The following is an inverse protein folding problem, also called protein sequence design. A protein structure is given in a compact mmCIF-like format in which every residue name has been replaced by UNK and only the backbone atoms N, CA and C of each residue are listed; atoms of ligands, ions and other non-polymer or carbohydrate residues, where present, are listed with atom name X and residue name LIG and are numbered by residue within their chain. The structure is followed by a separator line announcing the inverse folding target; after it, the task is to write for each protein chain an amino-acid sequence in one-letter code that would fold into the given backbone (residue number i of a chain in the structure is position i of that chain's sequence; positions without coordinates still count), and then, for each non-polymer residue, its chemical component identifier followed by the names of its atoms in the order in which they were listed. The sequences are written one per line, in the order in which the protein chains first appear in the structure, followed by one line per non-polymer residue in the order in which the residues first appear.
data_IF_490015658356
#
_entry.id   IF_490015658356
#
_cell.length_a   1.000
_cell.length_b   1.000
_cell.length_c   1.000
_cell.angle_alpha   90.00
_cell.angle_beta   90.00
_cell.angle_gamma   90.00
#
_symmetry.space_group_name_H-M   'P 1'
#
loop_
_entity.id
_entity.type
_entity.pdbx_description
1 polymer ?
#
# COMPACT_ATOMS: atom_id res chain seq x y z
N UNK A 1 -13.54 -33.80 2.66
CA UNK A 1 -13.90 -32.43 2.12
C UNK A 1 -14.52 -32.39 0.52
N UNK A 2 -15.78 -32.32 0.66
CA UNK A 2 -16.53 -32.31 -0.65
C UNK A 2 -15.95 -31.01 -1.53
N UNK A 3 -15.87 -30.62 -2.46
CA UNK A 3 -15.95 -30.12 -3.30
C UNK A 3 -16.89 -28.99 -3.86
N UNK A 4 -17.34 -27.79 -3.66
CA UNK A 4 -18.83 -27.20 -3.77
C UNK A 4 -18.92 -27.57 -5.31
N UNK A 5 -20.14 -27.57 -5.46
CA UNK A 5 -20.43 -28.15 -7.20
C UNK A 5 -20.24 -26.72 -7.94
N UNK A 6 -18.88 -27.30 -9.12
CA UNK A 6 -19.06 -25.90 -9.83
C UNK A 6 -20.47 -25.07 -10.24
N UNK A 7 -21.54 -25.24 -10.22
CA UNK A 7 -22.82 -25.10 -10.95
C UNK A 7 -22.28 -24.02 -10.10
N UNK A 8 -22.74 -23.86 -8.44
CA UNK A 8 -22.80 -22.93 -6.99
C UNK A 8 -21.38 -21.80 -7.04
N UNK A 9 -20.39 -22.49 -7.52
CA UNK A 9 -19.82 -20.93 -7.55
C UNK A 9 -20.10 -20.53 -8.80
N UNK A 10 -20.38 -20.97 -10.13
CA UNK A 10 -20.80 -19.73 -11.37
C UNK A 10 -22.01 -18.87 -10.83
N UNK A 11 -23.01 -19.70 -10.17
CA UNK A 11 -24.39 -19.29 -9.73
C UNK A 11 -24.02 -17.82 -8.65
N UNK A 12 -23.32 -18.18 -7.75
CA UNK A 12 -22.37 -17.49 -6.51
C UNK A 12 -21.70 -16.13 -7.60
N UNK A 13 -20.88 -16.28 -8.57
CA UNK A 13 -20.26 -15.28 -9.13
C UNK A 13 -20.93 -14.54 -10.21
N UNK A 14 -21.97 -15.11 -11.09
CA UNK A 14 -22.92 -14.21 -11.21
C UNK A 14 -23.54 -13.55 -10.60
N UNK A 15 -24.14 -13.48 -9.54
CA UNK A 15 -24.89 -12.56 -8.55
C UNK A 15 -24.58 -11.66 -7.91
N UNK A 16 -22.87 -12.09 -7.41
CA UNK A 16 -21.79 -10.83 -7.02
C UNK A 16 -21.56 -9.80 -8.24
N UNK A 17 -21.60 -10.23 -9.03
CA UNK A 17 -21.37 -9.58 -10.69
C UNK A 17 -22.67 -8.69 -10.92
N UNK A 18 -23.89 -8.97 -10.94
CA UNK A 18 -25.06 -8.95 -11.18
C UNK A 18 -25.53 -7.62 -9.74
N UNK A 19 -25.08 -8.08 -8.80
CA UNK A 19 -25.49 -6.87 -7.18
C UNK A 19 -24.40 -5.58 -7.79
N UNK A 20 -23.09 -5.38 -7.92
CA UNK A 20 -22.36 -5.29 -8.09
C UNK A 20 -22.57 -3.92 -9.63
N UNK A 21 -23.37 -4.38 -10.42
CA UNK A 21 -24.02 -3.98 -11.58
C UNK A 21 -25.36 -2.98 -11.30
N UNK A 22 -25.72 -3.49 -10.47
CA UNK A 22 -27.22 -2.72 -9.97
C UNK A 22 -26.90 -1.85 -8.95
N UNK A 23 -25.66 -1.85 -8.54
CA UNK A 23 -25.42 -0.51 -7.84
C UNK A 23 -25.41 0.81 -8.64
N UNK A 24 -25.78 1.46 -9.52
CA UNK A 24 -26.34 2.51 -10.11
C UNK A 24 -26.03 3.55 -9.35
N UNK A 25 -26.41 3.84 -8.35
CA UNK A 25 -25.81 4.84 -7.44
C UNK A 25 -24.88 4.62 -6.90
N UNK A 26 -23.59 4.15 -6.72
CA UNK A 26 -22.78 4.05 -5.65
C UNK A 26 -21.88 5.93 -6.29
N UNK A 27 -22.66 6.78 -5.94
CA UNK A 27 -22.36 8.10 -6.03
C UNK A 27 -21.36 8.25 -4.47
N UNK A 28 -20.31 7.79 -5.11
CA UNK A 28 -19.35 8.10 -4.00
C UNK A 28 -19.33 9.86 -3.57
N UNK A 29 -20.28 9.88 -1.85
CA UNK A 29 -19.98 11.67 -2.25
C UNK A 29 -19.02 11.88 -0.90
N UNK A 30 -17.86 12.56 -2.32
CA UNK A 30 -16.84 12.55 -1.27
C UNK A 30 -16.63 14.06 -0.26
N UNK A 31 -17.55 14.35 1.01
CA UNK A 31 -16.79 14.97 1.80
C UNK A 31 -15.59 14.85 2.37
N UNK A 32 -15.20 16.04 2.90
CA UNK A 32 -13.88 16.25 3.29
C UNK A 32 -12.91 15.12 4.18
N UNK A 33 -14.44 14.11 4.97
CA UNK A 33 -13.91 13.15 5.71
C UNK A 33 -13.43 11.77 4.79
N UNK A 34 -14.54 11.79 3.44
CA UNK A 34 -14.60 10.79 2.62
C UNK A 34 -13.29 11.10 1.36
N UNK A 35 -12.35 11.72 1.38
CA UNK A 35 -11.14 12.25 0.50
C UNK A 35 -10.50 10.97 0.48
N UNK A 36 -10.29 10.26 -1.11
CA UNK A 36 -9.32 9.76 -1.33
C UNK A 36 -8.11 9.84 -0.79
N UNK A 37 -7.39 9.18 0.01
CA UNK A 37 -5.93 9.28 0.52
C UNK A 37 -5.14 8.51 -0.11
N UNK A 38 -5.12 7.75 -1.28
CA UNK A 38 -4.13 6.61 -1.58
C UNK A 38 -3.38 7.71 -2.91
N UNK A 39 -3.77 8.76 -3.75
CA UNK A 39 -3.62 9.31 -4.72
C UNK A 39 -3.57 11.15 -4.66
N UNK A 40 -4.04 11.24 -3.54
CA UNK A 40 -4.12 12.73 -3.57
C UNK A 40 -3.04 13.09 -2.33
N UNK A 41 -2.59 14.22 -2.11
CA UNK A 41 -1.83 14.86 -0.80
C UNK A 41 -2.65 15.42 0.25
N UNK A 42 -3.94 14.33 0.51
CA UNK A 42 -4.56 13.93 1.93
C UNK A 42 -4.52 13.16 2.84
N UNK A 43 -4.82 13.45 4.35
CA UNK A 43 -3.92 12.24 5.09
C UNK A 43 -6.03 11.92 5.66
N UNK A 44 -5.59 10.70 6.84
CA UNK A 44 -6.71 10.49 7.28
C UNK A 44 -6.80 11.47 7.93
N UNK A 45 -8.47 11.43 8.90
CA UNK A 45 -8.95 12.63 10.36
C UNK A 45 -8.09 11.91 11.25
N UNK A 46 -8.02 12.40 11.80
CA UNK A 46 -7.60 12.49 13.71
C UNK A 46 -8.34 11.32 14.26
N UNK A 47 -7.84 10.48 15.08
CA UNK A 47 -8.39 9.20 15.80
C UNK A 47 -9.16 8.36 14.83
N UNK A 48 -8.91 8.20 13.43
CA UNK A 48 -9.76 7.29 12.41
C UNK A 48 -8.65 6.11 11.96
N UNK A 49 -9.93 5.16 11.98
CA UNK A 49 -9.10 3.80 11.42
C UNK A 49 -9.95 3.61 9.86
N UNK A 50 -9.50 3.07 8.94
CA UNK A 50 -9.90 2.86 7.82
C UNK A 50 -9.39 1.43 7.23
N UNK A 51 -9.90 0.80 7.10
CA UNK A 51 -10.09 -1.06 6.83
C UNK A 51 -10.62 -0.90 5.28
N UNK A 52 -9.74 -1.20 4.35
CA UNK A 52 -9.83 -1.44 3.09
C UNK A 52 -9.65 -2.65 2.90
N UNK A 53 -9.92 -3.41 1.99
CA UNK A 53 -10.20 -4.60 1.14
C UNK A 53 -8.49 -4.85 1.14
N UNK A 54 -7.84 -3.95 0.64
CA UNK A 54 -6.21 -3.80 0.07
C UNK A 54 -5.33 -3.36 1.05
N UNK A 55 -6.26 -2.15 1.49
CA UNK A 55 -5.27 -1.29 2.38
C UNK A 55 -5.44 -1.00 3.81
N UNK A 56 -4.81 -1.16 4.95
CA UNK A 56 -5.07 -0.51 6.52
C UNK A 56 -4.64 0.90 6.85
N UNK A 57 -5.37 1.94 7.20
CA UNK A 57 -4.89 2.99 7.70
C UNK A 57 -5.41 3.23 9.04
N UNK A 58 -4.11 4.16 9.90
CA UNK A 58 -4.70 4.82 11.23
C UNK A 58 -4.37 6.16 11.08
N UNK A 59 -4.57 7.15 11.32
CA UNK A 59 -4.70 8.55 11.30
C UNK A 59 -4.72 8.95 12.67
N UNK A 60 -3.94 8.81 13.42
CA UNK A 60 -3.40 9.44 14.95
C UNK A 60 -3.58 10.90 15.11
N UNK A 61 -3.26 11.80 13.65
CA UNK A 61 -3.87 13.39 13.90
C UNK A 61 -4.04 13.48 12.40
N UNK A 62 -4.44 14.53 12.32
CA UNK A 62 -5.32 15.17 10.66
C UNK A 62 -4.00 15.81 9.80
N UNK A 63 -2.84 15.49 10.44
CA UNK A 63 -1.74 15.51 9.55
C UNK A 63 -0.97 14.17 9.36
N UNK A 64 -1.18 12.98 10.08
CA UNK A 64 -0.10 12.08 9.61
C UNK A 64 -0.95 10.70 9.52
N UNK A 65 -1.09 10.34 8.41
CA UNK A 65 -1.63 8.76 8.46
C UNK A 65 -0.42 7.35 8.02
N UNK A 66 -0.54 6.64 9.15
CA UNK A 66 0.05 5.34 8.79
C UNK A 66 -0.71 4.43 8.16
N UNK A 67 0.03 3.68 7.14
CA UNK A 67 -0.73 2.60 6.77
C UNK A 67 0.09 1.31 6.27
N UNK A 68 -0.41 -0.21 6.07
CA UNK A 68 0.15 -0.77 4.99
C UNK A 68 -0.94 -1.76 4.11
N UNK A 69 -0.59 -1.98 3.64
CA UNK A 69 -1.51 -2.99 2.15
C UNK A 69 -1.05 -4.44 2.37
N UNK A 70 -2.38 -4.98 2.38
CA UNK A 70 -2.76 -6.47 2.39
C UNK A 70 -2.20 -7.26 1.63
N UNK A 71 -2.07 -7.04 0.36
CA UNK A 71 -1.32 -7.81 -0.92
C UNK A 71 0.14 -8.05 -0.60
N UNK A 72 0.89 -7.07 -0.66
CA UNK A 72 2.49 -7.71 -0.17
C UNK A 72 2.59 -8.26 0.99
N UNK A 73 1.56 -8.29 2.28
CA UNK A 73 2.14 -9.56 3.37
C UNK A 73 2.00 -10.82 2.70
N UNK A 74 0.85 -10.95 2.35
CA UNK A 74 0.21 -12.52 1.38
C UNK A 74 1.47 -12.80 0.74
N UNK A 75 2.12 -11.83 -0.27
CA UNK A 75 3.44 -12.93 -0.91
C UNK A 75 4.65 -12.62 -0.22
N UNK A 76 4.36 -12.61 1.06
CA UNK A 76 6.14 -12.61 2.03
C UNK A 76 6.72 -10.94 1.82
N UNK A 77 6.20 -9.85 1.30
CA UNK A 77 6.18 -8.65 1.16
C UNK A 77 6.16 -7.67 2.66
N UNK A 78 6.89 -7.59 3.70
CA UNK A 78 6.41 -6.47 4.47
C UNK A 78 6.67 -5.38 4.27
N UNK A 79 5.11 -4.16 4.66
CA UNK A 79 5.83 -2.90 3.94
C UNK A 79 4.69 -1.91 4.93
N UNK A 80 4.67 -0.93 5.04
CA UNK A 80 4.37 0.16 5.83
C UNK A 80 4.45 1.09 5.18
N UNK A 81 3.80 2.39 5.67
CA UNK A 81 4.04 3.76 4.67
C UNK A 81 4.23 4.62 6.52
N UNK A 82 4.12 5.76 6.08
CA UNK A 82 3.86 7.12 6.91
C UNK A 82 3.60 8.18 5.92
N UNK A 83 2.40 9.02 5.84
CA UNK A 83 1.93 10.28 5.40
C UNK A 83 1.47 11.19 5.97
N UNK A 84 2.73 12.57 5.57
CA UNK A 84 2.62 13.38 6.33
C UNK A 84 1.94 14.56 5.18
N UNK A 85 0.81 15.17 6.14
CA UNK A 85 0.14 16.56 5.30
C UNK A 85 1.23 17.49 5.48
N UNK A 86 1.66 18.55 4.72
CA UNK A 86 2.45 19.80 5.20
C UNK A 86 1.79 20.46 4.90
N UNK A 87 0.85 21.07 4.24
CA UNK A 87 -0.04 22.22 4.26
C UNK A 87 -1.37 21.32 3.46
N UNK A 88 -2.32 22.08 4.00
CA UNK A 88 -3.65 21.59 3.87
C UNK A 88 -4.67 22.69 4.03
N UNK A 89 -5.38 23.15 2.43
CA UNK A 89 -5.68 23.98 2.72
C UNK A 89 -6.73 23.78 0.92
N UNK A 90 -7.61 24.64 1.55
CA UNK A 90 -9.04 25.17 0.07
C UNK A 90 -8.31 25.55 -0.83
N UNK A 91 -7.48 25.95 -1.89
CA UNK A 91 -7.82 24.32 -2.90
C UNK A 91 -6.44 23.30 -2.68
N UNK A 92 -5.46 24.16 -2.32
CA UNK A 92 -4.08 23.49 -2.42
C UNK A 92 -3.95 22.61 -1.05
N UNK A 93 -3.57 21.08 -1.21
CA UNK A 93 -2.94 20.49 -0.59
C UNK A 93 -1.44 19.59 -0.75
N UNK A 94 -0.51 20.00 0.62
CA UNK A 94 0.77 19.07 -0.07
C UNK A 94 1.03 18.27 1.09
N UNK A 95 1.60 17.18 0.54
CA UNK A 95 2.15 15.79 1.39
C UNK A 95 3.33 15.68 1.47
N UNK A 96 4.08 14.87 2.32
CA UNK A 96 5.56 14.00 1.92
C UNK A 96 5.03 12.33 2.13
N UNK A 97 5.45 11.38 1.81
CA UNK A 97 4.96 9.87 2.09
C UNK A 97 6.57 9.07 2.10
N UNK A 98 6.38 8.49 3.44
CA UNK A 98 7.75 7.42 3.22
C UNK A 98 7.02 6.37 3.66
N UNK A 99 7.64 5.38 2.61
CA UNK A 99 7.81 4.03 2.50
C UNK A 99 9.07 3.39 3.07
N UNK A 100 8.49 1.92 3.76
CA UNK A 100 8.78 1.05 4.17
C UNK A 100 8.91 -0.47 3.44
N UNK A 101 9.88 -0.96 3.44
CA UNK A 101 9.07 -2.24 2.73
C UNK A 101 10.71 -3.35 2.52
N UNK A 102 10.00 -4.26 2.68
CA UNK A 102 11.39 -5.44 2.81
C UNK A 102 10.61 -6.89 2.21
N UNK A 103 11.69 -7.22 1.18
CA UNK A 103 11.62 -8.96 0.25
C UNK A 103 12.24 -9.66 1.23
N UNK A 104 11.59 -11.15 1.80
CA UNK A 104 12.44 -11.67 2.61
C UNK A 104 11.02 -13.27 2.58
N UNK A 105 11.24 -13.42 1.15
CA UNK A 105 10.33 -14.88 1.29
C UNK A 105 11.59 -16.26 1.01
N UNK A 106 10.87 -16.79 2.44
CA UNK A 106 11.19 -18.17 2.97
C UNK A 106 11.98 -19.27 1.49
N UNK A 107 11.38 -18.94 0.64
CA UNK A 107 11.51 -20.07 -0.69
C UNK A 107 13.51 -19.42 -1.49
N UNK A 108 13.17 -17.85 -1.46
CA UNK A 108 14.41 -17.55 -2.05
C UNK A 108 15.39 -18.13 -0.93
N UNK A 109 15.28 -17.71 0.46
CA UNK A 109 16.40 -17.73 1.45
C UNK A 109 16.93 -19.20 1.22
N UNK A 110 16.26 -20.34 0.89
CA UNK A 110 16.51 -22.01 0.96
C UNK A 110 17.49 -22.27 -0.42
N UNK A 111 17.30 -20.89 -1.62
CA UNK A 111 17.89 -21.40 -2.72
C UNK A 111 18.93 -20.32 -3.53
N UNK A 112 19.33 -19.29 -2.77
CA UNK A 112 20.48 -18.03 -3.01
C UNK A 112 21.09 -17.67 -1.63
N UNK A 113 20.74 -17.82 -0.56
CA UNK A 113 21.28 -17.27 0.57
C UNK A 113 19.96 -16.43 1.45
N UNK A 114 20.53 -15.80 2.20
CA UNK A 114 19.53 -14.97 2.56
C UNK A 114 20.49 -13.04 2.26
N UNK A 115 19.29 -13.17 0.74
CA UNK A 115 19.23 -12.00 0.12
C UNK A 115 17.94 -11.03 0.56
N UNK A 116 18.66 -10.19 1.54
CA UNK A 116 17.60 -8.89 2.14
C UNK A 116 17.31 -8.28 1.13
N UNK A 117 16.24 -7.43 0.82
CA UNK A 117 15.88 -5.91 -0.62
C UNK A 117 15.10 -5.28 0.86
N UNK A 118 15.84 -4.09 0.88
CA UNK A 118 14.94 -3.00 1.10
C UNK A 118 14.91 -1.70 0.26
N UNK A 119 13.85 -1.71 0.57
CA UNK A 119 13.00 -0.03 0.18
C UNK A 119 12.66 0.60 0.31
N UNK A 120 13.10 1.92 0.38
CA UNK A 120 12.45 2.85 1.13
C UNK A 120 12.24 3.79 -0.31
N UNK A 121 10.70 4.60 -0.05
CA UNK A 121 10.63 5.58 -1.42
C UNK A 121 10.26 6.88 -0.23
N UNK A 122 10.33 7.76 -0.73
CA UNK A 122 9.94 9.06 -0.29
C UNK A 122 9.24 9.50 -1.62
N UNK A 123 7.93 10.15 -1.48
CA UNK A 123 7.02 10.63 -2.13
C UNK A 123 6.43 11.91 -1.62
N UNK A 124 6.48 12.88 -2.63
CA UNK A 124 5.99 14.01 -2.47
C UNK A 124 4.81 14.56 -3.59
N UNK A 125 3.85 14.69 -2.85
CA UNK A 125 2.62 15.07 -3.17
C UNK A 125 1.80 16.23 -3.36
N UNK A 126 1.17 16.77 -4.68
CA UNK A 126 0.17 17.83 -4.32
C UNK A 126 -1.35 17.78 -5.00
N UNK A 127 -2.12 18.50 -4.84
CA UNK A 127 -3.43 18.35 -4.65
C UNK A 127 -4.27 19.69 -4.93
N UNK A 128 -4.22 19.80 -6.07
CA UNK A 128 -5.65 21.23 -6.18
C UNK A 128 -7.12 20.69 -6.24
N UNK A 129 -8.00 21.11 -5.33
CA UNK A 129 -9.21 20.89 -5.25
C UNK A 129 -9.63 22.41 -6.59
N UNK A 130 -10.88 21.88 -7.29
CA UNK A 130 -11.11 22.76 -8.21
C UNK A 130 -12.54 23.38 -8.01
N UNK A 131 -13.00 22.23 -7.28
CA UNK A 131 -14.72 22.18 -6.95
C UNK A 131 -15.22 20.76 -6.10
N UNK A 132 -16.13 20.13 -5.72
CA UNK A 132 -16.32 19.47 -4.61
C UNK A 132 -16.35 18.00 -5.26
N UNK A 133 -16.04 17.77 -6.87
CA UNK A 133 -16.21 16.58 -7.74
C UNK A 133 -14.79 16.72 -8.51
N UNK A 134 -13.93 17.87 -8.71
CA UNK A 134 -12.86 17.73 -9.47
C UNK A 134 -11.60 18.20 -8.82
N UNK A 135 -10.77 17.27 -8.66
CA UNK A 135 -9.59 17.10 -8.03
C UNK A 135 -8.27 17.14 -8.60
N UNK A 136 -7.43 17.63 -9.32
CA UNK A 136 -6.14 16.88 -9.81
C UNK A 136 -5.19 16.92 -8.59
N UNK A 137 -4.29 15.63 -8.66
CA UNK A 137 -3.45 15.36 -7.79
C UNK A 137 -2.03 14.85 -8.68
N UNK A 138 -1.08 15.22 -8.05
CA UNK A 138 -0.19 14.65 -8.60
C UNK A 138 0.97 14.12 -7.88
N UNK A 139 2.05 13.53 -7.88
CA UNK A 139 3.15 13.13 -6.79
C UNK A 139 4.62 12.71 -7.70
N UNK A 140 5.19 13.28 -6.85
CA UNK A 140 7.29 12.95 -7.60
C UNK A 140 7.81 12.21 -6.19
N UNK A 141 7.70 10.78 -7.05
CA UNK A 141 8.30 9.76 -6.19
C UNK A 141 9.90 9.75 -5.84
N UNK A 142 10.61 9.33 -5.11
CA UNK A 142 12.55 9.47 -4.99
C UNK A 142 12.68 7.66 -4.07
N UNK A 143 13.05 6.87 -4.98
CA UNK A 143 13.69 6.19 -4.22
C UNK A 143 14.72 5.70 -4.44
N UNK A 144 15.07 5.07 -2.67
CA UNK A 144 16.47 4.42 -2.40
C UNK A 144 15.99 2.91 -2.62
N UNK A 145 16.99 2.08 -3.10
CA UNK A 145 17.20 0.59 -2.65
C UNK A 145 18.28 0.31 -2.08
N UNK A 146 18.24 -0.78 -1.10
CA UNK A 146 19.60 -1.02 -0.57
C UNK A 146 19.24 -3.02 -0.58
N UNK A 147 20.29 -3.41 -1.12
CA UNK A 147 20.71 -4.85 -1.04
C UNK A 147 21.70 -5.28 -0.26
N UNK A 148 21.54 -6.35 0.98
CA UNK A 148 22.11 -6.95 1.43
C UNK A 148 22.91 -8.32 0.98
N UNK A 149 23.44 -8.91 0.46
CA UNK A 149 24.32 -9.82 -0.39
C UNK A 149 24.40 -10.90 0.98
N UNK A 150 24.69 -12.37 1.05
CA UNK A 150 25.17 -13.31 1.65
C UNK A 150 26.82 -13.38 0.95
N UNK A 151 27.63 -12.56 2.20
CA UNK A 151 28.72 -12.60 0.91
C UNK A 151 29.07 -14.28 1.54
N UNK A 152 29.25 -15.15 0.98
CA UNK A 152 30.00 -16.46 0.80
C UNK A 152 31.22 -16.36 0.89
N UNK A 153 31.75 -16.44 2.67
CA UNK A 153 33.28 -16.69 3.00
C UNK A 153 33.39 -17.87 2.81
N UNK A 154 34.07 -18.38 1.45
CA UNK A 154 34.86 -19.67 1.04
C UNK A 154 35.60 -19.34 1.83
N UNK A 155 35.32 -20.80 3.05
CA UNK A 155 36.69 -21.04 3.73
C UNK A 155 37.65 -21.97 3.04
N UNK A 156 38.49 -21.65 2.54
CA UNK A 156 39.89 -22.72 1.73
C UNK A 156 40.34 -23.01 2.80
N UNK A 157 40.18 -24.26 2.63
CA UNK A 157 40.36 -25.63 3.40
C UNK A 157 41.79 -25.54 3.02
N UNK A 158 42.64 -25.11 3.25
CA UNK A 158 44.41 -25.84 2.85
C UNK A 158 44.03 -27.18 3.65
N UNK A 159 44.55 -28.40 3.17
CA UNK A 159 44.96 -29.54 3.01
C UNK A 159 46.28 -29.13 3.79
N UNK A 160 46.52 -29.42 5.44
CA UNK A 160 47.68 -29.84 5.87
C UNK A 160 48.62 -31.39 5.18
N UNK A 161 49.53 -31.28 4.55
CA UNK A 161 50.40 -32.18 4.29
C UNK A 161 51.45 -32.37 5.33
#
# INVERSE_FOLDING_TARGET
MVAPPRRLLVTAGLAIGLAVTAARDARAHHTEEQRLTDDTAYTLQKSTVRLGLFKQQWGPWDRITFGTYAVPWVVGFANAHVKWRYFGGDPLSLSASLGLSRFAPKAVKESVGSAELGIVPLELGASYRFDERLTLSGACCIRSSRSRGATTRRRSMASPR
#
